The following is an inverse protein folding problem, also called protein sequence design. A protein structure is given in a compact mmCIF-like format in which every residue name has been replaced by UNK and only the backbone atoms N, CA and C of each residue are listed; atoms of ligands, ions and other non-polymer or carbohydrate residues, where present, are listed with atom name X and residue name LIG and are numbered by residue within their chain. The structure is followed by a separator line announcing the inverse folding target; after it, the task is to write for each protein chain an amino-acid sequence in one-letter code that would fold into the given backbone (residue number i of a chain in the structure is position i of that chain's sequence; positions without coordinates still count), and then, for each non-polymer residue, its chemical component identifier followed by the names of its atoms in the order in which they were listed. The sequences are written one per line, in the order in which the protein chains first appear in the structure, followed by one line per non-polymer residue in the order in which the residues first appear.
data_IF_390515709268
#
_entry.id   IF_390515709268
#
_cell.length_a   1.000
_cell.length_b   1.000
_cell.length_c   1.000
_cell.angle_alpha   90.00
_cell.angle_beta   90.00
_cell.angle_gamma   90.00
#
_symmetry.space_group_name_H-M   'P 1'
#
loop_
_entity.id
_entity.type
_entity.pdbx_description
1 polymer ?
#
# COMPACT_ATOMS: atom_id res chain seq x y z
N UNK A 1 -11.85 -10.02 23.46
CA UNK A 1 -11.20 -9.93 22.04
C UNK A 1 -9.83 -9.48 21.71
N UNK A 2 -8.45 -9.59 21.72
CA UNK A 2 -7.76 -8.54 21.28
C UNK A 2 -7.70 -8.19 19.63
N UNK A 3 -7.49 -6.72 19.61
CA UNK A 3 -7.44 -6.35 18.57
C UNK A 3 -6.91 -6.46 17.41
N UNK A 4 -7.05 -6.98 16.42
CA UNK A 4 -6.11 -7.27 15.39
C UNK A 4 -4.96 -6.10 14.75
N UNK A 5 -3.92 -5.53 15.21
CA UNK A 5 -3.22 -4.70 14.68
C UNK A 5 -3.11 -4.29 13.20
N UNK A 6 -2.89 -3.84 12.78
CA UNK A 6 -2.94 -3.34 11.04
C UNK A 6 -1.96 -2.57 10.95
N UNK A 7 -1.09 -2.67 9.94
CA UNK A 7 -0.09 -1.04 9.60
C UNK A 7 -0.58 -0.95 8.43
N UNK A 8 -0.95 -0.20 7.36
CA UNK A 8 -1.42 0.38 6.16
C UNK A 8 -0.43 1.00 5.36
N UNK A 9 0.54 0.30 4.11
CA UNK A 9 1.57 1.08 3.39
C UNK A 9 0.98 1.34 1.93
N UNK A 10 0.71 2.89 1.43
CA UNK A 10 0.20 1.96 -0.09
C UNK A 10 -0.85 3.36 -0.48
N UNK A 11 -1.64 3.08 -0.79
CA UNK A 11 -2.61 4.07 -2.13
C UNK A 11 -3.73 4.31 -0.94
N UNK A 12 -5.15 4.84 -1.58
CA UNK A 12 -6.66 4.75 -0.61
C UNK A 12 -7.21 3.73 -1.51
N UNK A 13 -6.65 2.81 -2.17
CA UNK A 13 -7.44 1.71 -2.23
C UNK A 13 -7.03 0.43 -1.31
N UNK A 14 -6.24 0.64 -0.25
CA UNK A 14 -5.91 -0.53 0.50
C UNK A 14 -6.34 0.16 1.62
N UNK A 15 -6.17 1.51 2.29
CA UNK A 15 -6.80 2.74 3.36
C UNK A 15 -8.40 2.57 2.85
N UNK A 16 -8.73 2.25 1.94
CA UNK A 16 -10.23 2.66 2.14
C UNK A 16 -11.13 1.40 2.69
N UNK A 17 -9.97 -0.49 2.19
CA UNK A 17 -10.63 -1.48 2.55
C UNK A 17 -10.90 -0.93 4.29
N UNK A 18 -9.92 -0.45 5.55
CA UNK A 18 -10.50 0.01 6.63
C UNK A 18 -11.41 1.06 6.75
N UNK A 19 -11.30 1.66 5.91
CA UNK A 19 -12.03 3.03 6.01
C UNK A 19 -13.36 3.48 5.71
N UNK A 20 -14.00 2.45 4.71
CA UNK A 20 -14.92 2.59 3.56
C UNK A 20 -15.43 1.75 3.34
N UNK A 21 -15.36 0.36 4.21
CA UNK A 21 -16.12 -0.84 4.23
C UNK A 21 -17.75 -0.09 5.33
N UNK A 22 -18.21 -1.46 5.09
CA UNK A 22 -19.59 -1.49 5.83
C UNK A 22 -19.59 -2.50 7.24
N UNK A 23 -18.15 -3.10 7.27
CA UNK A 23 -18.38 -4.07 7.97
C UNK A 23 -18.77 -3.37 9.27
N UNK A 24 -19.94 -3.61 10.15
CA UNK A 24 -20.09 -2.89 11.47
C UNK A 24 -18.77 -3.58 11.96
N UNK A 25 -18.60 -2.57 13.69
CA UNK A 25 -17.85 -2.95 14.57
C UNK A 25 -16.09 -3.13 14.40
N UNK A 26 -15.92 -2.78 12.52
CA UNK A 26 -14.77 -3.19 12.03
C UNK A 26 -13.64 -2.55 13.24
N UNK A 27 -13.71 -1.78 13.88
CA UNK A 27 -12.73 -0.71 15.11
C UNK A 27 -12.75 -1.74 16.20
N UNK A 28 -13.57 -2.81 15.93
CA UNK A 28 -13.73 -3.34 17.46
C UNK A 28 -12.99 -4.79 16.72
N UNK A 29 -12.81 -4.89 15.59
CA UNK A 29 -11.94 -5.90 15.45
C UNK A 29 -10.30 -6.26 15.13
N UNK A 30 -10.18 -4.56 14.15
CA UNK A 30 -9.11 -4.38 13.75
C UNK A 30 -8.63 -2.69 14.25
N UNK A 31 -7.58 -2.64 14.92
CA UNK A 31 -6.71 -1.17 15.05
C UNK A 31 -5.85 -1.05 14.08
N UNK A 32 -6.32 -0.31 12.93
CA UNK A 32 -5.22 0.24 12.23
C UNK A 32 -4.67 1.63 12.64
N UNK A 33 -3.43 1.53 13.58
CA UNK A 33 -2.84 2.85 13.96
C UNK A 33 -1.24 3.80 12.64
N UNK A 34 -1.12 2.79 12.15
CA UNK A 34 -0.44 3.47 10.94
C UNK A 34 -0.91 3.34 9.67
N UNK A 35 -0.20 4.65 8.96
CA UNK A 35 -0.95 4.44 7.37
C UNK A 35 0.17 5.20 6.60
N UNK A 36 1.04 4.80 6.01
CA UNK A 36 2.22 5.28 4.96
C UNK A 36 1.40 5.28 3.61
N UNK A 37 1.54 6.52 3.49
CA UNK A 37 -0.05 6.91 2.35
C UNK A 37 1.17 7.84 1.09
N UNK A 38 0.50 7.34 -0.19
CA UNK A 38 0.89 7.72 -0.99
C UNK A 38 2.93 7.46 -1.89
N UNK A 39 3.29 6.91 -0.89
CA UNK A 39 4.88 6.69 -1.14
C UNK A 39 4.99 5.64 -1.68
N UNK A 40 6.05 5.63 -2.93
CA UNK A 40 6.47 4.37 -3.59
C UNK A 40 7.51 3.73 -2.86
N UNK A 41 7.52 2.32 -3.01
CA UNK A 41 8.36 1.33 -2.31
C UNK A 41 9.89 1.65 -2.23
N UNK A 42 10.47 2.17 -3.68
CA UNK A 42 11.71 2.64 -3.65
C UNK A 42 12.00 3.89 -2.99
N UNK A 43 11.03 5.02 -2.76
CA UNK A 43 11.58 5.64 -1.68
C UNK A 43 11.31 5.81 -0.30
N UNK A 44 10.00 4.69 0.19
CA UNK A 44 10.20 3.91 1.59
C UNK A 44 11.95 3.31 1.71
N UNK A 45 12.39 2.38 0.78
CA UNK A 45 13.39 2.20 1.30
C UNK A 45 14.52 3.17 0.73
N UNK A 46 15.02 4.38 0.39
CA UNK A 46 15.69 5.07 0.49
C UNK A 46 16.07 5.69 1.66
N UNK A 47 17.59 6.43 1.66
CA UNK A 47 18.02 7.32 2.64
C UNK A 47 17.32 8.37 3.00
N UNK A 48 17.13 9.18 3.86
CA UNK A 48 16.67 10.27 3.84
C UNK A 48 17.38 11.56 3.30
N UNK A 49 15.94 12.58 2.72
CA UNK A 49 16.33 13.77 1.50
C UNK A 49 16.41 14.68 2.72
N UNK A 50 17.47 15.73 3.43
CA UNK A 50 17.50 16.73 4.51
C UNK A 50 17.81 18.33 3.47
N UNK A 51 17.82 18.00 1.98
CA UNK A 51 18.30 19.28 1.52
C UNK A 51 17.41 19.78 0.66
N UNK A 52 16.00 20.11 1.40
CA UNK A 52 15.26 20.90 0.42
C UNK A 52 14.90 22.21 1.05
N UNK A 53 13.52 23.54 0.60
CA UNK A 53 12.73 23.88 0.73
C UNK A 53 11.22 23.45 0.83
N UNK A 54 10.59 23.66 2.13
CA UNK A 54 9.35 23.48 1.65
C UNK A 54 8.70 24.47 1.86
N UNK A 55 7.53 24.78 1.20
CA UNK A 55 6.70 25.96 0.85
C UNK A 55 5.55 25.83 2.82
N UNK A 56 5.86 27.24 3.15
CA UNK A 56 5.07 27.21 4.60
C UNK A 56 3.75 27.12 4.08
N UNK A 57 3.33 27.79 3.39
CA UNK A 57 1.06 27.48 3.24
C UNK A 57 0.89 26.24 2.82
N UNK A 58 1.55 25.04 2.96
CA UNK A 58 0.98 23.92 2.70
C UNK A 58 0.68 23.47 3.38
N UNK A 59 -0.83 22.68 3.00
CA UNK A 59 -1.91 22.13 3.61
C UNK A 59 -0.84 20.92 4.77
N UNK A 60 -1.58 20.64 6.10
CA UNK A 60 -1.26 19.85 7.06
C UNK A 60 -0.96 18.42 6.55
N UNK A 61 -2.04 17.77 5.42
CA UNK A 61 -1.99 16.65 5.09
C UNK A 61 -0.88 16.14 4.24
N UNK A 62 -1.01 17.44 3.56
CA UNK A 62 0.47 17.38 2.65
C UNK A 62 1.81 17.49 2.92
N UNK A 63 1.67 18.23 4.45
CA UNK A 63 2.90 17.95 4.07
C UNK A 63 3.08 17.09 5.84
N UNK A 64 2.25 16.37 5.89
CA UNK A 64 2.78 14.92 6.91
C UNK A 64 3.13 14.10 6.03
N UNK A 65 2.10 14.46 4.47
CA UNK A 65 2.68 12.41 3.38
C UNK A 65 4.29 13.44 3.02
N UNK A 66 4.66 14.29 2.68
CA UNK A 66 5.82 14.69 1.87
C UNK A 66 7.11 14.76 3.18
N UNK A 67 6.69 14.81 4.41
CA UNK A 67 7.53 14.82 5.52
C UNK A 67 8.18 13.50 5.53
N UNK A 68 6.95 12.72 5.56
CA UNK A 68 6.72 10.99 5.68
C UNK A 68 8.03 10.66 4.60
N UNK A 69 7.71 10.79 3.56
CA UNK A 69 8.40 10.35 1.96
C UNK A 69 9.86 10.82 2.03
N UNK A 70 10.31 12.32 2.91
CA UNK A 70 11.58 12.71 2.98
C UNK A 70 12.12 12.19 4.12
N UNK A 71 11.81 12.10 5.36
CA UNK A 71 12.19 11.26 6.19
C UNK A 71 12.62 9.74 6.55
N UNK A 72 12.07 9.18 5.55
CA UNK A 72 12.30 7.43 5.13
C UNK A 72 11.74 6.88 6.80
N UNK A 73 11.37 7.40 8.13
CA UNK A 73 10.87 6.97 9.35
C UNK A 73 10.33 6.06 9.64
N UNK A 74 9.56 5.05 8.54
CA UNK A 74 8.42 4.33 8.76
C UNK A 74 8.88 2.90 9.56
N UNK A 75 9.73 2.18 9.33
CA UNK A 75 10.53 1.11 10.32
C UNK A 75 10.37 1.40 11.61
N UNK A 76 10.87 2.30 12.06
CA UNK A 76 10.43 3.07 13.41
C UNK A 76 9.25 2.97 13.91
N UNK A 77 8.74 3.83 12.60
CA UNK A 77 6.77 3.66 13.76
C UNK A 77 6.12 2.68 13.40
N UNK A 78 6.62 1.38 12.42
CA UNK A 78 6.23 0.25 12.47
C UNK A 78 6.84 -0.42 14.40
N UNK A 79 8.29 -0.16 14.17
CA UNK A 79 8.07 -0.89 15.69
C UNK A 79 7.78 0.00 16.95
N UNK A 80 6.97 0.93 16.54
CA UNK A 80 6.62 1.16 17.63
C UNK A 80 5.50 0.82 18.02
N UNK A 81 4.04 0.92 17.11
CA UNK A 81 3.02 0.08 16.90
C UNK A 81 2.81 -1.54 17.11
N UNK A 82 4.08 -2.14 16.61
CA UNK A 82 3.97 -3.41 16.83
C UNK A 82 2.92 -3.95 16.31
N UNK A 83 2.39 -4.66 14.61
CA UNK A 83 1.24 -4.54 14.31
C UNK A 83 1.77 -6.19 13.58
N UNK A 84 0.29 -6.76 13.87
CA UNK A 84 0.53 -8.02 13.85
C UNK A 84 0.23 -8.40 12.16
N UNK A 85 -0.14 -7.06 11.18
CA UNK A 85 -0.40 -7.45 9.72
C UNK A 85 0.40 -6.36 9.46
N UNK A 86 1.08 -6.30 8.25
CA UNK A 86 1.32 -4.86 7.31
C UNK A 86 0.92 -5.23 5.86
N UNK A 87 -0.23 -4.33 5.88
CA UNK A 87 -0.81 -4.44 4.40
C UNK A 87 0.03 -3.52 3.45
N UNK A 88 0.02 -3.80 2.55
CA UNK A 88 0.79 -2.69 1.22
C UNK A 88 0.00 -3.27 -0.22
N UNK A 89 0.28 -2.03 -0.61
CA UNK A 89 -0.12 -1.98 -2.57
C UNK A 89 1.00 -1.41 -3.25
N UNK A 90 1.11 -1.37 -4.29
CA UNK A 90 1.84 -0.98 -5.31
C UNK A 90 1.50 0.46 -6.14
N UNK A 91 0.14 0.67 -5.82
CA UNK A 91 -0.34 1.80 -6.83
C UNK A 91 0.37 3.09 -6.65
N UNK A 92 0.88 3.17 -5.60
CA UNK A 92 1.87 4.39 -5.81
C UNK A 92 3.60 4.70 -6.50
N UNK A 93 3.87 3.08 -6.69
CA UNK A 93 4.80 2.96 -7.41
C UNK A 93 4.28 3.32 -9.19
N UNK A 94 3.29 2.92 -9.35
CA UNK A 94 2.80 2.64 -10.94
C UNK A 94 2.23 3.99 -10.85
N UNK A 95 1.49 5.11 -10.10
CA UNK A 95 1.04 6.43 -10.62
C UNK A 95 1.90 7.64 -10.54
N UNK A 96 2.63 7.04 -9.43
CA UNK A 96 3.84 8.35 -9.18
C UNK A 96 5.59 7.97 -9.78
N UNK A 97 5.64 6.50 -9.41
CA UNK A 97 7.19 6.11 -9.75
C UNK A 97 7.87 7.49 -8.59
N UNK A 98 9.51 7.51 -9.03
CA UNK A 98 10.45 8.25 -8.24
C UNK A 98 11.02 9.08 -8.95
N UNK A 99 11.64 10.29 -8.32
CA UNK A 99 12.62 11.43 -8.41
C UNK A 99 13.96 10.38 -8.09
N UNK A 100 15.03 10.42 -8.71
CA UNK A 100 16.34 9.78 -8.36
C UNK A 100 17.01 11.36 -7.99
N UNK A 101 17.70 11.41 -6.91
CA UNK A 101 18.80 12.51 -6.61
C UNK A 101 20.12 11.63 -5.98
N UNK A 102 20.99 11.45 -6.76
CA UNK A 102 22.26 10.59 -6.63
C UNK A 102 21.31 9.20 -6.65
N UNK A 103 21.70 8.77 -5.33
CA UNK A 103 21.46 7.13 -4.70
C UNK A 103 20.09 6.96 -3.86
N UNK A 104 19.37 8.48 -3.79
CA UNK A 104 18.30 8.18 -2.89
C UNK A 104 17.14 8.45 -3.93
N UNK A 105 15.70 8.04 -3.49
CA UNK A 105 14.49 8.17 -3.84
C UNK A 105 13.63 9.05 -2.98
N UNK A 106 12.73 9.43 -4.22
CA UNK A 106 11.27 10.12 -3.39
C UNK A 106 10.25 10.19 -4.68
N UNK A 107 9.30 9.98 -3.64
CA UNK A 107 7.84 9.83 -4.46
C UNK A 107 7.77 10.63 -5.52
N UNK A 108 7.39 10.73 -6.73
CA UNK A 108 7.29 11.24 -7.70
C UNK A 108 5.69 11.92 -7.50
N UNK A 109 5.24 12.06 -6.67
CA UNK A 109 3.91 12.80 -6.41
C UNK A 109 3.38 14.33 -7.17
N UNK A 110 3.91 14.51 -8.43
CA UNK A 110 4.07 16.28 -8.67
C UNK A 110 2.58 16.75 -7.88
N UNK A 111 1.71 16.92 -7.33
CA UNK A 111 0.97 17.66 -6.88
C UNK A 111 1.06 17.78 -5.44
N UNK A 112 2.16 17.61 -5.19
CA UNK A 112 2.51 17.33 -3.60
C UNK A 112 4.07 18.16 -3.65
N UNK A 113 4.77 17.45 -4.54
CA UNK A 113 6.18 17.57 -5.09
C UNK A 113 6.45 19.25 -4.82
N UNK A 114 5.44 19.82 -5.80
CA UNK A 114 5.49 21.22 -6.45
C UNK A 114 5.36 22.41 -5.11
N UNK A 115 5.36 21.85 -3.99
CA UNK A 115 5.27 22.51 -2.37
C UNK A 115 6.87 22.41 -1.77
N UNK A 116 7.60 21.41 -2.72
CA UNK A 116 9.34 21.35 -2.29
C UNK A 116 10.27 21.58 -3.30
N UNK A 117 10.89 22.12 -2.85
CA UNK A 117 12.11 22.78 -3.89
C UNK A 117 12.98 22.07 -3.42
N UNK A 118 13.61 21.03 -4.36
CA UNK A 118 14.76 20.26 -3.88
C UNK A 118 15.98 21.12 -4.43
N UNK A 119 17.31 21.55 -3.80
CA UNK A 119 18.55 21.89 -3.84
C UNK A 119 19.19 20.77 -5.01
N UNK A 120 19.34 19.82 -4.81
CA UNK A 120 19.66 19.15 -5.24
C UNK A 120 18.65 18.15 -7.25
N UNK A 121 19.92 18.28 -8.27
CA UNK A 121 19.49 17.21 -9.12
C UNK A 121 18.85 16.40 -9.19
N UNK A 122 17.73 16.06 -9.85
CA UNK A 122 16.42 14.71 -9.82
C UNK A 122 16.03 14.27 -11.11
N UNK A 123 15.86 13.71 -11.19
CA UNK A 123 15.51 12.86 -12.36
C UNK A 123 14.80 11.71 -12.37
N UNK A 124 13.65 11.73 -13.36
CA UNK A 124 12.55 10.87 -13.41
C UNK A 124 12.90 9.39 -13.66
N UNK A 125 12.75 8.85 -12.50
CA UNK A 125 13.03 7.03 -12.33
C UNK A 125 12.14 6.20 -12.18
N UNK A 126 10.75 5.72 -13.40
CA UNK A 126 10.13 5.05 -13.44
C UNK A 126 9.34 3.75 -14.49
N UNK A 127 8.51 2.96 -13.74
CA UNK A 127 8.90 1.82 -14.99
C UNK A 127 8.64 2.10 -15.75
N UNK A 128 8.03 3.25 -16.43
CA UNK A 128 7.88 3.79 -18.17
C UNK A 128 9.12 4.50 -19.06
N UNK A 129 9.91 4.50 -18.12
CA UNK A 129 11.29 5.33 -18.64
C UNK A 129 12.05 4.42 -19.20
N UNK A 130 12.32 3.35 -17.88
CA UNK A 130 13.21 2.40 -17.51
C UNK A 130 12.84 0.83 -17.12
N UNK A 131 11.98 0.63 -17.37
CA UNK A 131 11.19 -1.12 -17.39
C UNK A 131 11.66 -1.73 -16.69
N UNK A 132 13.25 -2.22 -16.93
CA UNK A 132 13.61 -3.13 -16.76
C UNK A 132 14.56 -3.31 -15.60
N UNK A 133 14.99 -1.75 -15.32
CA UNK A 133 15.94 -1.44 -14.44
C UNK A 133 15.01 -0.81 -13.53
N UNK A 134 14.07 -0.47 -13.35
CA UNK A 134 12.66 -0.12 -12.30
C UNK A 134 12.12 -1.54 -11.68
N UNK A 135 11.91 -2.15 -12.26
CA UNK A 135 11.18 -3.54 -12.00
C UNK A 135 12.50 -4.71 -11.54
N UNK A 136 13.67 -4.49 -11.00
CA UNK A 136 15.07 -4.97 -10.83
C UNK A 136 15.67 -4.09 -9.82
N UNK A 137 15.12 -2.73 -9.42
CA UNK A 137 15.49 -2.00 -8.37
C UNK A 137 14.42 -2.29 -7.46
N UNK A 138 12.90 -2.39 -8.06
CA UNK A 138 11.81 -2.26 -6.84
C UNK A 138 11.77 -3.65 -6.19
N UNK A 139 12.53 -4.93 -7.30
CA UNK A 139 12.08 -6.19 -6.60
C UNK A 139 13.16 -6.43 -5.44
N UNK A 140 14.50 -5.73 -5.49
CA UNK A 140 15.39 -5.55 -4.69
C UNK A 140 14.88 -4.82 -3.57
N UNK A 141 14.72 -3.42 -3.32
CA UNK A 141 13.76 -2.57 -2.60
C UNK A 141 12.51 -4.04 -1.75
N UNK A 142 11.62 -4.14 -2.35
CA UNK A 142 10.76 -5.28 -1.89
C UNK A 142 11.34 -6.43 -0.82
N UNK A 143 12.35 -7.17 -1.42
CA UNK A 143 13.59 -8.00 -0.55
C UNK A 143 13.73 -7.23 0.67
N UNK A 144 14.78 -6.33 0.66
CA UNK A 144 15.17 -5.50 1.57
C UNK A 144 13.92 -4.97 3.06
N UNK A 145 12.89 -4.76 2.14
CA UNK A 145 11.65 -4.18 3.21
C UNK A 145 11.08 -5.19 3.69
N UNK A 146 10.85 -6.12 3.09
CA UNK A 146 10.52 -7.95 3.80
C UNK A 146 11.63 -8.07 4.98
N UNK A 147 12.90 -8.25 4.64
CA UNK A 147 13.85 -8.32 5.18
C UNK A 147 13.83 -7.70 6.65
N UNK A 148 13.70 -6.26 6.47
CA UNK A 148 13.84 -5.35 7.46
C UNK A 148 13.09 -5.75 8.28
N UNK A 149 12.08 -5.52 7.65
CA UNK A 149 10.58 -5.92 8.28
C UNK A 149 10.32 -7.24 9.68
N UNK A 150 10.99 -8.44 9.20
CA UNK A 150 11.35 -9.47 9.74
C UNK A 150 12.24 -9.26 11.05
N UNK A 151 13.50 -8.55 10.47
CA UNK A 151 14.43 -8.12 11.41
C UNK A 151 13.35 -7.65 13.33
N UNK A 152 12.92 -6.36 12.29
CA UNK A 152 12.44 -5.61 13.68
C UNK A 152 10.92 -6.28 14.15
N UNK A 153 10.38 -7.16 13.12
CA UNK A 153 8.61 -7.20 13.69
C UNK A 153 9.09 -9.06 12.92
N UNK A 154 9.24 -10.04 14.06
CA UNK A 154 9.61 -11.27 13.34
C UNK A 154 7.88 -12.14 13.35
N UNK A 155 7.20 -11.66 13.91
CA UNK A 155 5.82 -12.03 14.10
C UNK A 155 4.91 -11.28 12.91
N UNK A 156 5.14 -10.49 12.93
CA UNK A 156 4.33 -9.49 11.63
C UNK A 156 4.22 -10.19 10.47
N UNK A 157 3.09 -10.27 9.69
CA UNK A 157 2.78 -10.70 8.58
C UNK A 157 2.64 -9.91 7.26
N UNK A 158 3.32 -9.89 6.19
CA UNK A 158 3.26 -8.98 5.28
C UNK A 158 2.13 -9.63 4.12
N UNK A 159 1.07 -8.53 4.06
CA UNK A 159 0.16 -8.90 2.65
C UNK A 159 0.58 -7.97 1.50
N UNK A 160 0.35 -8.57 0.33
CA UNK A 160 0.19 -7.86 -0.46
C UNK A 160 -1.23 -7.59 -0.98
N UNK A 161 -1.66 -6.40 -1.31
CA UNK A 161 -2.91 -5.96 -1.79
C UNK A 161 -2.62 -5.77 -3.32
N UNK A 162 -2.92 -6.52 -4.38
CA UNK A 162 -3.04 -6.27 -5.83
C UNK A 162 -4.16 -5.32 -6.43
N UNK A 163 -4.18 -3.77 -5.33
CA UNK A 163 -5.27 -2.77 -5.97
C UNK A 163 -5.17 -2.13 -7.30
N UNK A 164 -5.59 -2.75 -8.34
CA UNK A 164 -6.25 -2.83 -9.68
C UNK A 164 -6.78 -1.82 -10.22
N UNK A 165 -5.92 -0.50 -11.04
CA UNK A 165 -6.80 0.71 -11.43
C UNK A 165 -8.29 -0.05 -12.12
N UNK A 166 -9.09 0.92 -11.60
CA UNK A 166 -10.75 1.49 -12.39
C UNK A 166 -10.78 1.92 -13.48
N UNK A 167 -11.50 1.26 -14.49
CA UNK A 167 -11.64 2.74 -15.77
C UNK A 167 -13.43 3.13 -15.92
N UNK A 168 -14.40 2.85 -14.78
CA UNK A 168 -15.46 2.97 -15.30
C UNK A 168 -15.67 3.10 -13.85
N UNK A 169 -17.38 3.76 -13.38
CA UNK A 169 -17.53 4.61 -12.81
C UNK A 169 -19.46 4.33 -12.35
N UNK A 170 -20.26 3.90 -11.73
CA UNK A 170 -21.62 4.05 -11.86
C UNK A 170 -21.92 5.83 -11.72
N UNK A 171 -22.57 6.68 -12.63
CA UNK A 171 -22.98 7.57 -12.15
C UNK A 171 -24.22 7.70 -11.07
N UNK A 172 -25.16 9.27 -10.58
CA UNK A 172 -25.91 9.15 -9.72
C UNK A 172 -27.25 8.24 -10.05
N UNK A 173 -27.85 8.00 -11.15
CA UNK A 173 -28.47 6.63 -11.91
C UNK A 173 -28.18 5.54 -12.06
N UNK A 174 -27.38 5.30 -11.29
CA UNK A 174 -26.30 3.66 -11.41
C UNK A 174 -26.27 3.20 -13.04
N UNK A 175 -25.83 4.00 -13.75
CA UNK A 175 -25.41 3.95 -14.90
C UNK A 175 -24.14 3.97 -15.60
N UNK A 176 -23.33 2.59 -15.94
CA UNK A 176 -21.87 2.64 -16.07
C UNK A 176 -21.40 3.44 -16.94
N UNK A 177 -20.51 4.29 -16.45
CA UNK A 177 -19.82 5.44 -17.43
C UNK A 177 -18.10 4.92 -17.44
N UNK A 178 -17.39 5.57 -18.34
CA UNK A 178 -15.99 5.16 -18.62
C UNK A 178 -15.62 6.53 -18.25
N UNK A 179 -14.18 6.38 -16.93
CA UNK A 179 -13.64 7.21 -16.61
C UNK A 179 -12.02 7.59 -17.76
N UNK A 180 -12.29 8.86 -17.96
CA UNK A 180 -11.41 8.72 -19.75
C UNK A 180 -9.74 8.62 -19.38
N UNK A 181 -9.32 7.90 -19.84
CA UNK A 181 -8.23 7.38 -19.21
C UNK A 181 -7.67 5.90 -20.18
N UNK A 182 -6.78 5.90 -20.86
CA UNK A 182 -6.34 4.76 -21.89
C UNK A 182 -5.72 4.15 -21.55
N UNK A 183 -4.72 4.77 -20.72
CA UNK A 183 -3.80 3.82 -19.76
C UNK A 183 -3.77 2.53 -18.83
N UNK A 184 -5.48 2.33 -18.37
CA UNK A 184 -5.94 1.57 -17.28
C UNK A 184 -4.81 0.22 -17.49
N UNK A 185 -5.49 -0.64 -18.69
CA UNK A 185 -4.57 -1.86 -19.02
C UNK A 185 -3.30 -2.09 -18.49
N UNK A 186 -2.87 -1.04 -19.23
CA UNK A 186 -0.90 -0.77 -19.18
C UNK A 186 -0.62 -0.63 -17.56
N UNK A 187 -1.52 -0.40 -16.84
CA UNK A 187 -0.75 0.22 -15.12
C UNK A 187 -1.66 -1.04 -14.81
N UNK A 188 -2.53 -1.72 -14.91
CA UNK A 188 -2.84 -2.93 -14.03
C UNK A 188 -1.90 -4.14 -14.49
N UNK A 189 -1.29 -4.27 -15.72
CA UNK A 189 -0.13 -4.80 -16.19
C UNK A 189 1.07 -4.75 -15.35
N UNK A 190 1.32 -3.24 -15.65
CA UNK A 190 2.61 -3.30 -14.17
C UNK A 190 2.66 -3.73 -13.01
N UNK A 191 1.06 -3.61 -12.20
CA UNK A 191 1.16 -4.08 -11.22
C UNK A 191 1.21 -5.69 -10.91
N UNK A 192 0.42 -6.02 -12.03
CA UNK A 192 0.77 -7.74 -12.04
C UNK A 192 2.02 -8.45 -12.26
N UNK A 193 3.16 -7.52 -12.75
CA UNK A 193 4.61 -7.96 -12.95
C UNK A 193 5.33 -7.07 -11.97
N UNK A 194 5.26 -6.48 -10.91
CA UNK A 194 5.49 -5.84 -9.79
C UNK A 194 5.42 -7.41 -8.76
N UNK A 195 3.76 -7.40 -8.87
CA UNK A 195 3.54 -8.71 -7.91
C UNK A 195 3.80 -9.64 -8.03
N UNK A 196 4.05 -10.49 -9.52
CA UNK A 196 4.97 -11.47 -9.90
C UNK A 196 5.99 -11.52 -9.65
N UNK A 197 7.34 -10.22 -9.98
CA UNK A 197 8.64 -10.03 -9.35
C UNK A 197 8.64 -10.50 -7.79
N UNK A 198 7.71 -11.16 -7.31
CA UNK A 198 7.78 -10.95 -5.53
C UNK A 198 7.64 -12.25 -5.15
N UNK A 199 6.81 -12.79 -6.32
CA UNK A 199 6.21 -13.61 -5.80
C UNK A 199 6.67 -15.04 -5.11
N UNK A 200 7.15 -15.25 -4.31
CA UNK A 200 8.02 -16.33 -3.46
C UNK A 200 7.08 -16.74 -2.44
N UNK A 201 7.93 -18.26 -1.97
CA UNK A 201 7.93 -18.72 -0.82
C UNK A 201 7.47 -17.77 0.48
N UNK A 202 6.25 -17.58 1.68
CA UNK A 202 6.06 -16.52 2.36
C UNK A 202 5.22 -15.61 2.52
N UNK A 203 5.43 -14.83 1.02
CA UNK A 203 4.24 -13.37 0.83
C UNK A 203 2.91 -14.23 0.54
N UNK A 204 1.58 -13.61 1.33
CA UNK A 204 0.10 -13.39 1.33
C UNK A 204 0.06 -12.35 0.33
N UNK A 205 -0.46 -12.94 -0.96
CA UNK A 205 -1.05 -11.59 -2.28
C UNK A 205 -2.67 -11.99 -1.40
N UNK A 206 -2.78 -11.30 -1.26
CA UNK A 206 -4.66 -10.96 -1.63
C UNK A 206 -5.20 -10.38 -3.15
N UNK A 207 -5.35 -11.21 -3.57
CA UNK A 207 -5.84 -10.57 -5.44
C UNK A 207 -7.35 -10.61 -5.85
N UNK A 208 -7.60 -9.42 -5.92
CA UNK A 208 -9.34 -9.24 -6.49
C UNK A 208 -9.92 -9.70 -7.52
N UNK A 209 -8.65 -9.37 -8.99
CA UNK A 209 -8.33 -8.70 -10.07
C UNK A 209 -9.25 -9.54 -10.66
N UNK A 210 -9.87 -10.89 -10.33
CA UNK A 210 -10.91 -11.99 -11.24
C UNK A 210 -12.30 -11.46 -11.41
N UNK A 211 -12.47 -10.46 -10.15
CA UNK A 211 -13.51 -9.52 -10.15
C UNK A 211 -13.57 -8.69 -10.87
N UNK A 212 -14.91 -8.03 -11.43
CA UNK A 212 -14.78 -6.81 -12.29
C UNK A 212 -15.99 -5.16 -11.18
N UNK A 213 -14.78 -4.65 -10.82
CA UNK A 213 -15.21 -3.09 -10.09
C UNK A 213 -14.86 -2.38 -10.55
N UNK A 214 -16.00 -1.36 -9.98
CA UNK A 214 -16.23 0.26 -10.66
C UNK A 214 -15.70 1.45 -9.21
N UNK A 215 -15.78 2.38 -9.82
CA UNK A 215 -15.92 3.80 -8.64
C UNK A 215 -17.19 3.95 -8.79
N UNK A 216 -17.53 5.01 -7.97
CA UNK A 216 -18.75 5.85 -7.70
C UNK A 216 -19.11 7.05 -7.98
N UNK A 217 -20.05 7.65 -8.55
CA UNK A 217 -19.96 9.50 -8.53
C UNK A 217 -20.41 9.74 -6.93
N UNK A 218 -20.88 9.36 -6.53
CA UNK A 218 -21.15 9.38 -5.24
C UNK A 218 -20.14 9.13 -3.95
N UNK A 219 -18.55 8.31 -4.83
CA UNK A 219 -18.13 7.87 -3.44
C UNK A 219 -17.61 9.64 -2.93
N UNK A 220 -16.90 9.30 -1.27
CA UNK A 220 -16.52 10.00 -0.37
C UNK A 220 -15.58 10.58 -0.76
N UNK A 221 -14.44 9.66 -1.66
CA UNK A 221 -13.49 10.51 -2.17
C UNK A 221 -13.33 11.46 -3.93
N UNK A 222 -14.78 11.17 -4.24
CA UNK A 222 -14.78 11.52 -5.50
C UNK A 222 -14.28 9.97 -6.09
N UNK A 223 -15.08 10.13 -7.70
CA UNK A 223 -14.89 9.06 -8.95
C UNK A 223 -13.34 8.74 -8.97
N UNK A 224 -12.67 7.86 -8.33
CA UNK A 224 -10.95 7.56 -9.34
C UNK A 224 -10.84 6.57 -9.06
N UNK A 225 -9.76 6.59 -10.06
CA UNK A 225 -9.00 5.02 -10.97
C UNK A 225 -8.84 4.05 -9.57
N UNK A 226 -8.70 4.24 -8.51
CA UNK A 226 -8.30 3.40 -7.70
C UNK A 226 -9.38 3.65 -5.99
N UNK A 227 -10.53 4.47 -6.09
CA UNK A 227 -11.06 4.66 -5.24
C UNK A 227 -12.70 3.80 -5.83
N UNK A 228 -12.88 2.26 -4.77
CA UNK A 228 -13.55 1.47 -5.35
C UNK A 228 -15.46 1.68 -4.63
N UNK A 229 -16.04 1.15 -5.43
CA UNK A 229 -17.34 1.13 -4.76
C UNK A 229 -17.38 -0.07 -3.42
N UNK A 230 -18.25 0.46 -2.46
CA UNK A 230 -18.11 -0.57 -1.46
C UNK A 230 -17.63 -2.31 -1.35
N UNK A 231 -18.54 -2.60 -2.43
CA UNK A 231 -18.47 -4.03 -2.74
C UNK A 231 -17.01 -4.59 -2.72
N UNK A 232 -15.81 -3.67 -3.30
CA UNK A 232 -14.77 -4.03 -3.06
C UNK A 232 -13.81 -3.77 -1.66
N UNK A 233 -14.22 -3.02 -1.16
CA UNK A 233 -13.65 -2.99 0.43
C UNK A 233 -14.37 -3.97 1.03
N UNK A 234 -15.45 -4.54 1.23
CA UNK A 234 -16.13 -5.52 1.45
C UNK A 234 -15.64 -6.98 1.01
N UNK A 235 -15.50 -7.05 -0.28
CA UNK A 235 -14.91 -8.20 -0.77
C UNK A 235 -12.80 -8.20 0.16
N UNK A 236 -12.20 -7.10 -0.15
CA UNK A 236 -10.84 -7.60 0.33
C UNK A 236 -10.99 -7.65 1.98
N UNK A 237 -12.08 -7.33 2.29
CA UNK A 237 -11.81 -7.12 4.20
C UNK A 237 -12.41 -8.76 4.37
N UNK A 238 -13.46 -9.39 3.35
CA UNK A 238 -13.38 -10.84 3.82
C UNK A 238 -12.41 -11.53 3.58
N UNK A 239 -11.69 -11.07 2.51
CA UNK A 239 -10.46 -12.53 2.29
C UNK A 239 -9.23 -11.70 3.46
N UNK A 240 -9.36 -10.42 3.92
CA UNK A 240 -8.54 -10.35 4.85
C UNK A 240 -8.95 -10.69 6.19
N UNK A 241 -9.98 -11.57 6.39
CA UNK A 241 -11.07 -11.66 7.71
C UNK A 241 -10.80 -13.54 7.96
N UNK A 242 -10.40 -13.65 6.42
CA UNK A 242 -10.54 -15.46 6.40
C UNK A 242 -9.04 -15.46 6.57
N UNK A 243 -7.84 -14.62 5.88
CA UNK A 243 -6.89 -14.89 6.41
C UNK A 243 -6.63 -14.79 7.63
N UNK A 244 -7.18 -13.87 8.83
CA UNK A 244 -6.96 -13.58 9.70
C UNK A 244 -7.00 -14.76 10.49
N UNK A 245 -8.19 -15.43 10.59
CA UNK A 245 -8.59 -16.69 11.23
C UNK A 245 -7.94 -17.64 11.01
N UNK A 246 -7.67 -18.01 9.99
CA UNK A 246 -6.77 -19.21 9.44
C UNK A 246 -5.36 -19.14 9.88
N UNK A 247 -4.87 -18.22 10.22
CA UNK A 247 -3.33 -18.16 10.69
C UNK A 247 -3.65 -18.10 12.36
N UNK A 248 -4.98 -17.40 13.26
CA UNK A 248 -5.05 -17.55 14.78
C UNK A 248 -5.00 -18.57 14.95
N UNK A 249 -5.82 -20.06 13.70
CA UNK A 249 -6.61 -21.20 14.01
C UNK A 249 -4.88 -22.36 13.89
N UNK A 250 -4.06 -21.72 13.16
CA UNK A 250 -2.40 -22.71 12.98
C UNK A 250 -1.91 -22.26 14.33
N UNK A 251 -1.84 -20.87 14.81
CA UNK A 251 -1.08 -20.46 15.80
C UNK A 251 -1.98 -21.53 16.93
N UNK A 252 -3.38 -21.69 17.04
CA UNK A 252 -3.47 -22.46 18.32
C UNK A 252 -3.20 -24.09 18.68
N UNK A 253 -3.05 -24.67 16.84
CA UNK A 253 -2.70 -26.15 16.49
C UNK A 253 -1.26 -26.50 16.89
N UNK A 254 -0.47 -25.53 16.76
CA UNK A 254 0.90 -25.58 17.43
C UNK A 254 1.25 -25.47 18.36
N UNK A 255 0.34 -24.56 19.35
CA UNK A 255 0.68 -24.69 20.62
C UNK A 255 0.26 -25.94 21.36
N UNK A 256 -1.40 -26.52 20.78
CA UNK A 256 -1.62 -28.39 21.22
C UNK A 256 -0.80 -29.17 20.88
N UNK A 257 -0.28 -29.56 19.73
CA UNK A 257 0.95 -30.70 19.63
C UNK A 257 2.33 -30.05 20.62
N UNK A 258 2.34 -28.89 21.05
CA UNK A 258 3.85 -28.59 22.13
C UNK A 258 3.53 -29.19 23.65
N UNK A 259 2.07 -29.40 23.94
CA UNK A 259 1.79 -29.88 25.44
C UNK A 259 2.59 -30.82 25.96
N UNK A 260 2.28 -31.12 26.73
CA UNK A 260 3.09 -32.30 27.45
C UNK A 260 3.00 -33.16 27.72
N UNK A 261 3.04 -34.51 26.68
CA UNK A 261 2.54 -35.60 26.66
C UNK A 261 2.99 -36.27 28.09
N UNK A 262 1.69 -36.11 29.10
CA UNK A 262 1.31 -36.93 30.50
C UNK A 262 1.59 -38.24 29.89
N UNK A 263 1.75 -38.91 30.09
CA UNK A 263 2.15 -40.82 30.65
C UNK A 263 1.21 -41.37 31.37
#
# INVERSE_FOLDING_TARGET
MQKTKVAVIGSAATRGCFELSNARDLEDIFDVSLIQYQSSLLSIMSEPIENYDMDENISPLYKKIITEDLDKGIFDRLKGVDPDYVVIDFAPDITYGTLRIGDRYITNNKKKLKHVKLNDQAEEFTINNNKEAYVRKWTEAFHAFVQQLNDILPSAKVVVHTANFVGSYFDKTYRLKSLRRTDIQAKNNEIKELTAAINQDGITVIDLSDNKYNTSSSHKWKAGYIHYETKYYNDFLLAFFQLVIKNLNQAKELQHEGGPSYV
#
